data_IF_818567750267
#
_entry.id   IF_818567750267
#
_cell.length_a   1.000
_cell.length_b   1.000
_cell.length_c   1.000
_cell.angle_alpha   90.00
_cell.angle_beta   90.00
_cell.angle_gamma   90.00
#
_symmetry.space_group_name_H-M   'P 1'
#
loop_
_entity.id
_entity.type
_entity.pdbx_description
1 polymer ?
#
# COMPACT_ATOMS: atom_id res chain seq x y z
N UNK A 1 11.68 14.68 3.88
CA UNK A 1 11.32 13.36 3.28
C UNK A 1 11.08 12.59 4.72
N UNK A 2 10.07 12.34 5.21
CA UNK A 2 10.10 11.53 6.33
C UNK A 2 9.70 9.86 5.73
N UNK A 3 11.31 9.37 6.46
CA UNK A 3 11.26 7.72 5.55
C UNK A 3 10.40 6.32 6.45
N UNK A 4 9.21 6.62 5.85
CA UNK A 4 7.92 5.69 6.37
C UNK A 4 8.76 4.47 6.43
N UNK A 5 9.21 3.55 5.20
CA UNK A 5 9.61 2.29 5.20
C UNK A 5 11.27 2.53 4.78
N UNK A 6 12.06 1.90 6.08
CA UNK A 6 13.50 1.71 6.01
C UNK A 6 13.74 0.32 4.93
N UNK A 7 14.86 0.75 4.57
CA UNK A 7 15.34 -0.52 3.83
C UNK A 7 15.51 -1.65 4.27
N UNK A 8 16.05 -1.78 5.35
CA UNK A 8 15.85 -2.84 6.44
C UNK A 8 14.95 -3.71 6.84
N UNK A 9 13.72 -3.03 6.92
CA UNK A 9 12.33 -3.70 6.76
C UNK A 9 11.70 -4.55 5.43
N UNK A 10 12.78 -4.33 4.35
CA UNK A 10 12.18 -4.69 3.26
C UNK A 10 12.10 -6.22 3.02
N UNK A 11 11.17 -7.14 3.11
CA UNK A 11 11.15 -8.23 2.63
C UNK A 11 12.18 -8.72 1.69
N UNK A 12 11.92 -8.12 0.62
CA UNK A 12 12.56 -8.43 -0.42
C UNK A 12 13.09 -7.26 -1.26
N UNK A 13 14.37 -7.04 -1.70
CA UNK A 13 15.07 -6.17 -2.65
C UNK A 13 13.86 -5.77 -3.76
N UNK A 14 13.22 -6.44 -4.41
CA UNK A 14 12.42 -6.34 -5.46
C UNK A 14 10.96 -5.56 -4.65
N UNK A 15 11.47 -5.38 -3.41
CA UNK A 15 9.91 -4.57 -2.78
C UNK A 15 10.11 -3.25 -3.07
N UNK A 16 11.34 -2.55 -3.39
CA UNK A 16 11.60 -1.20 -3.97
C UNK A 16 10.72 -0.10 -4.34
N UNK A 17 9.59 -0.86 -5.23
CA UNK A 17 8.42 0.07 -5.77
C UNK A 17 7.39 0.88 -4.19
N UNK A 18 7.24 -0.34 -3.35
CA UNK A 18 6.50 0.33 -2.39
C UNK A 18 7.23 0.62 -1.45
N UNK A 19 8.56 0.90 -0.93
CA UNK A 19 8.92 1.81 -0.38
C UNK A 19 9.21 3.25 -0.79
N UNK A 20 9.30 3.44 -1.66
CA UNK A 20 9.58 4.18 -2.82
C UNK A 20 7.88 5.49 -3.09
N UNK A 21 6.76 4.60 -3.27
CA UNK A 21 5.57 5.14 -2.96
C UNK A 21 4.98 5.63 -2.21
N UNK A 22 5.10 4.41 -0.76
CA UNK A 22 4.84 5.13 0.90
C UNK A 22 5.42 6.18 1.37
N UNK A 23 6.96 6.01 0.66
CA UNK A 23 7.78 7.71 1.66
C UNK A 23 7.07 8.89 0.63
N UNK A 24 6.53 8.62 -0.49
CA UNK A 24 5.92 10.21 -0.83
C UNK A 24 4.65 10.72 -0.24
N UNK A 25 4.68 9.74 0.22
CA UNK A 25 2.68 9.93 0.97
C UNK A 25 3.11 11.34 2.03
N UNK A 26 2.53 12.38 1.99
CA UNK A 26 2.38 13.59 3.07
C UNK A 26 1.56 13.00 4.18
N UNK A 27 1.23 13.96 5.30
CA UNK A 27 0.96 13.19 6.40
C UNK A 27 -0.37 13.44 6.51
N UNK A 28 -0.96 14.35 5.48
CA UNK A 28 -1.94 15.46 5.73
C UNK A 28 -2.91 14.21 4.58
N UNK A 29 -1.96 13.33 3.71
CA UNK A 29 -2.28 12.65 2.99
C UNK A 29 -2.64 11.50 3.54
N UNK A 30 -1.95 10.72 4.23
CA UNK A 30 -1.92 9.74 4.92
C UNK A 30 -3.24 8.65 5.44
N UNK A 31 -3.94 9.33 6.42
CA UNK A 31 -5.17 8.74 6.65
C UNK A 31 -5.84 8.02 5.57
N UNK A 32 -6.42 8.97 4.73
CA UNK A 32 -7.32 8.86 3.53
C UNK A 32 -6.98 7.74 2.64
N UNK A 33 -5.09 7.61 2.75
CA UNK A 33 -4.71 6.53 1.69
C UNK A 33 -4.94 5.43 2.43
N UNK A 34 -4.88 5.09 3.88
CA UNK A 34 -5.33 4.29 4.74
C UNK A 34 -7.09 3.56 4.14
N UNK A 35 -7.62 4.70 4.57
CA UNK A 35 -8.79 4.19 4.08
C UNK A 35 -9.20 4.05 2.90
N UNK A 36 -8.65 4.61 1.98
CA UNK A 36 -8.94 3.93 0.62
C UNK A 36 -8.24 2.15 0.13
N UNK A 37 -7.16 2.02 0.58
CA UNK A 37 -5.98 0.95 0.23
C UNK A 37 -6.80 -0.44 1.56
N UNK A 38 -7.62 -0.12 2.49
CA UNK A 38 -8.08 -0.82 3.14
C UNK A 38 -9.18 -1.63 2.62
N UNK A 39 -9.87 -0.59 1.70
CA UNK A 39 -10.96 -1.60 0.78
C UNK A 39 -10.70 -2.13 -0.56
N UNK A 40 -9.22 -2.12 -0.87
CA UNK A 40 -9.17 -2.76 -2.01
C UNK A 40 -8.63 -2.00 -3.18
N UNK A 41 -8.46 -0.77 -3.01
CA UNK A 41 -8.68 0.67 -3.76
C UNK A 41 -7.25 1.36 -3.97
N UNK A 42 -6.58 1.67 -5.47
CA UNK A 42 -5.47 1.78 -5.67
C UNK A 42 -5.51 3.25 -5.07
N UNK A 43 -4.36 4.10 -5.25
CA UNK A 43 -4.03 5.44 -5.31
C UNK A 43 -2.25 5.98 -6.29
N UNK A 44 -2.13 6.69 -6.69
CA UNK A 44 -1.09 7.34 -7.15
C UNK A 44 -0.77 8.56 -6.30
N UNK A 45 1.00 8.37 -6.71
CA UNK A 45 1.86 9.37 -6.30
C UNK A 45 2.57 10.20 -7.39
N UNK A 46 3.73 10.70 -7.09
CA UNK A 46 4.48 11.37 -8.09
C UNK A 46 5.74 10.29 -9.01
N UNK A 47 6.17 9.33 -7.94
CA UNK A 47 6.49 8.11 -8.41
C UNK A 47 6.02 7.04 -9.20
N UNK A 48 4.91 7.19 -9.06
CA UNK A 48 3.70 5.72 -9.64
C UNK A 48 3.20 5.41 -8.72
N UNK A 49 2.25 4.21 -8.70
CA UNK A 49 0.82 3.64 -8.66
C UNK A 49 1.03 2.22 -7.70
N UNK A 50 -0.48 2.18 -6.49
CA UNK A 50 -0.30 1.46 -5.79
C UNK A 50 -2.35 0.85 -6.89
N UNK A 51 -1.85 -0.71 -7.05
CA UNK A 51 -2.83 -0.88 -7.89
C UNK A 51 -3.57 -2.01 -7.40
N UNK A 52 -4.70 -2.59 -7.27
CA UNK A 52 -5.58 -3.27 -6.96
C UNK A 52 -6.05 -4.16 -7.91
N UNK A 53 -6.60 -5.38 -8.11
CA UNK A 53 -6.97 -6.11 -9.48
C UNK A 53 -8.47 -5.56 -9.96
N UNK A 54 -9.44 -4.52 -8.59
CA UNK A 54 -10.53 -3.80 -9.09
C UNK A 54 -10.07 -2.32 -9.50
N UNK A 55 -8.93 -1.87 -9.66
CA UNK A 55 -8.83 -1.10 -10.50
C UNK A 55 -8.20 -0.95 -11.98
N UNK A 56 -8.43 -2.67 -12.55
CA UNK A 56 -8.26 -2.22 -13.77
C UNK A 56 -9.46 -2.62 -14.14
N UNK A 57 -9.69 -2.39 -15.27
CA UNK A 57 -11.01 -2.84 -16.25
C UNK A 57 -11.12 -3.99 -17.12
N UNK A 58 -11.69 -4.49 -17.69
CA UNK A 58 -11.96 -5.98 -18.26
C UNK A 58 -11.30 -5.86 -19.79
N UNK A 59 -10.69 -4.58 -20.30
CA UNK A 59 -9.95 -4.65 -21.73
C UNK A 59 -8.69 -4.94 -20.85
N UNK A 60 -8.05 -4.22 -19.00
CA UNK A 60 -6.70 -4.59 -18.92
C UNK A 60 -6.78 -6.06 -18.57
N UNK A 61 -7.67 -6.77 -18.31
CA UNK A 61 -7.71 -8.18 -17.52
C UNK A 61 -7.71 -9.47 -19.07
N UNK A 62 -8.72 -8.35 -20.22
CA UNK A 62 -8.46 -9.44 -21.46
C UNK A 62 -6.87 -9.61 -22.48
N UNK A 63 -5.58 -8.42 -21.97
CA UNK A 63 -4.75 -8.31 -22.17
C UNK A 63 -3.59 -8.71 -21.68
N UNK A 64 -4.28 -10.01 -20.67
CA UNK A 64 -3.13 -10.55 -19.51
C UNK A 64 -2.52 -9.68 -18.72
N UNK A 65 -3.24 -8.44 -17.73
CA UNK A 65 -2.29 -7.93 -17.16
C UNK A 65 -3.21 -8.09 -15.90
N UNK A 66 -4.10 -9.02 -15.54
CA UNK A 66 -5.04 -9.42 -14.64
C UNK A 66 -3.14 -10.13 -13.42
N UNK A 67 -4.01 -9.25 -12.27
CA UNK A 67 -2.78 -10.10 -11.01
C UNK A 67 -3.40 -10.37 -9.68
N UNK A 68 -2.81 -10.95 -8.77
CA UNK A 68 -3.10 -11.47 -7.71
C UNK A 68 -2.12 -10.79 -6.53
N UNK A 69 -2.90 -9.58 -5.73
CA UNK A 69 -2.32 -8.87 -4.80
C UNK A 69 -2.18 -7.65 -5.16
N UNK A 70 -1.83 -6.96 -4.47
CA UNK A 70 -1.04 -5.54 -5.32
C UNK A 70 -0.07 -5.24 -5.77
N UNK A 71 -0.06 -5.08 -6.89
CA UNK A 71 0.83 -4.00 -7.56
C UNK A 71 1.58 -2.74 -7.15
N UNK A 72 2.60 -2.49 -7.50
CA UNK A 72 3.27 -1.45 -7.21
C UNK A 72 4.42 -0.83 -8.26
N UNK A 73 4.18 0.03 -8.98
CA UNK A 73 4.25 0.46 -10.41
C UNK A 73 5.63 2.02 -10.46
N UNK A 74 6.85 2.19 -10.69
CA UNK A 74 7.10 2.83 -10.22
C UNK A 74 6.85 3.63 -11.96
N UNK A 75 6.95 5.05 -12.45
CA UNK A 75 7.24 5.12 -13.88
C UNK A 75 8.27 5.66 -14.25
N UNK A 76 9.52 5.39 -13.56
CA UNK A 76 10.71 4.75 -13.99
C UNK A 76 10.87 3.26 -14.79
N UNK A 77 10.04 2.58 -14.50
CA UNK A 77 9.43 0.82 -15.32
C UNK A 77 10.13 0.08 -14.02
N UNK A 78 10.58 0.39 -12.61
CA UNK A 78 10.36 -1.09 -11.77
C UNK A 78 8.96 -1.55 -11.53
N UNK A 79 8.53 -2.54 -11.07
CA UNK A 79 7.42 -3.12 -10.89
C UNK A 79 7.43 -4.19 -9.81
N UNK A 80 6.34 -4.17 -8.82
CA UNK A 80 6.37 -5.43 -8.45
C UNK A 80 4.85 -5.67 -7.96
N UNK A 81 4.28 -7.03 -7.83
CA UNK A 81 2.99 -7.78 -7.27
C UNK A 81 3.84 -8.07 -6.39
N UNK A 82 2.91 -8.24 -4.89
CA UNK A 82 3.19 -8.65 -3.70
C UNK A 82 1.98 -8.81 -3.14
N UNK A 83 1.55 -9.99 -2.62
CA UNK A 83 0.82 -10.73 -1.41
C UNK A 83 -0.59 -9.69 -0.93
N UNK A 84 -1.35 -10.15 -0.52
CA UNK A 84 -1.84 -9.51 0.71
C UNK A 84 -1.77 -8.96 1.53
N UNK A 85 -0.71 -10.44 1.99
CA UNK A 85 0.06 -10.53 3.68
C UNK A 85 1.46 -9.55 4.12
N UNK A 86 2.31 -9.63 2.77
CA UNK A 86 3.01 -8.64 2.42
C UNK A 86 2.75 -7.42 2.64
N UNK A 87 1.27 -6.96 1.67
CA UNK A 87 1.33 -5.79 1.62
C UNK A 87 0.71 -5.25 3.19
N UNK A 88 -0.20 -5.77 3.92
CA UNK A 88 -0.66 -5.56 5.33
C UNK A 88 0.89 -5.71 6.38
N UNK A 89 1.79 -6.24 6.29
CA UNK A 89 2.87 -6.26 7.04
C UNK A 89 3.27 -4.59 6.59
N UNK A 90 3.65 -4.20 5.09
CA UNK A 90 3.79 -3.24 5.06
C UNK A 90 2.87 -1.82 5.85
N UNK A 91 0.93 -2.20 5.51
CA UNK A 91 0.66 -0.74 6.40
C UNK A 91 0.85 -0.77 7.96
N UNK A 92 1.27 -2.45 8.16
CA UNK A 92 1.38 -1.90 9.95
C UNK A 92 2.62 -0.71 10.22
N UNK A 93 4.32 -1.33 9.16
CA UNK A 93 5.06 -0.62 9.56
C UNK A 93 4.41 0.86 9.49
N UNK A 94 4.01 1.47 8.47
CA UNK A 94 3.85 2.42 7.84
C UNK A 94 2.76 3.72 9.09
N UNK A 95 1.61 3.01 9.30
CA UNK A 95 0.52 3.48 10.01
C UNK A 95 1.50 3.01 12.00
N UNK A 96 2.58 2.42 11.97
CA UNK A 96 3.14 2.56 13.45
C UNK A 96 4.09 3.54 13.29
N UNK A 97 4.89 3.85 11.96
CA UNK A 97 5.48 5.20 12.01
C UNK A 97 4.63 6.78 12.06
N UNK A 98 3.37 6.49 11.39
CA UNK A 98 2.72 7.66 11.47
C UNK A 98 2.16 7.87 13.16
N UNK A 99 1.22 7.00 13.38
CA UNK A 99 0.96 6.94 15.14
C UNK A 99 1.54 7.67 16.15
N UNK A 100 3.36 7.74 15.73
CA UNK A 100 4.29 8.31 17.29
C UNK A 100 3.66 10.00 17.01
N UNK A 101 2.85 10.50 15.84
CA UNK A 101 3.40 11.88 15.67
C UNK A 101 1.29 12.55 15.56
N UNK A 102 0.71 10.82 15.19
CA UNK A 102 -0.97 11.15 15.13
C UNK A 102 -1.39 10.17 15.98
N UNK A 103 -1.13 10.04 17.57
CA UNK A 103 -2.06 9.44 18.16
C UNK A 103 -3.53 9.37 18.64
N UNK A 104 -3.99 10.37 17.90
CA UNK A 104 -5.41 10.59 17.89
C UNK A 104 -6.03 9.70 17.13
N UNK A 105 -5.39 9.08 16.02
CA UNK A 105 -5.91 8.73 14.51
C UNK A 105 -6.10 7.19 15.20
N UNK A 106 -5.70 6.58 16.24
CA UNK A 106 -5.35 5.39 16.49
C UNK A 106 -6.34 4.60 16.38
N UNK A 107 -7.32 5.03 16.69
CA UNK A 107 -8.58 3.69 16.86
C UNK A 107 -9.13 4.25 15.23
N UNK A 108 -9.22 4.87 14.53
CA UNK A 108 -9.49 5.00 13.14
C UNK A 108 -8.59 3.82 12.21
N UNK A 109 -7.63 4.15 12.68
CA UNK A 109 -6.39 3.40 11.95
C UNK A 109 -6.48 1.90 12.02
N UNK A 110 -6.58 1.16 13.28
CA UNK A 110 -6.93 0.38 13.99
C UNK A 110 -7.77 -0.88 13.21
N UNK A 111 -9.62 0.22 12.98
CA UNK A 111 -10.91 -0.03 12.55
C UNK A 111 -10.45 -0.49 10.92
N UNK A 112 -9.61 0.24 10.26
CA UNK A 112 -9.51 -0.08 8.91
C UNK A 112 -8.38 -0.79 8.55
N UNK A 113 -7.24 -1.73 9.29
CA UNK A 113 -6.91 -2.50 9.19
C UNK A 113 -7.55 -3.65 9.64
N UNK A 114 -8.50 -3.89 10.63
CA UNK A 114 -9.24 -4.82 10.63
C UNK A 114 -9.79 -4.86 9.53
N UNK A 115 -10.72 -4.10 8.94
CA UNK A 115 -11.50 -3.76 7.47
C UNK A 115 -10.63 -4.83 6.24
N UNK A 116 -9.25 -4.32 6.43
CA UNK A 116 -8.30 -5.13 5.57
C UNK A 116 -8.46 -6.49 5.70
N UNK A 117 -7.97 -6.65 6.76
CA UNK A 117 -7.81 -8.38 7.41
C UNK A 117 -8.97 -8.97 7.40
N UNK A 118 -10.38 -8.60 7.26
CA UNK A 118 -11.34 -9.29 7.06
C UNK A 118 -11.73 -9.89 5.96
N UNK A 119 -11.18 -8.09 4.83
CA UNK A 119 -11.63 -8.56 3.45
C UNK A 119 -10.57 -9.34 2.90
N UNK A 120 -9.56 -9.59 3.42
CA UNK A 120 -8.46 -10.60 2.35
C UNK A 120 -7.84 -11.53 3.26
N UNK A 121 -8.44 -11.85 4.27
CA UNK A 121 -8.84 -13.16 5.57
C UNK A 121 -7.56 -13.16 5.98
N UNK A 122 -6.90 -12.39 6.28
CA UNK A 122 -5.27 -11.85 6.58
C UNK A 122 -5.30 -12.49 8.66
N UNK A 123 -4.77 -13.30 8.64
CA UNK A 123 -4.52 -14.12 10.03
C UNK A 123 -3.83 -13.84 11.31
#
# INVERSE_FOLDING_TARGET
>A
MKERIKENQLISESHFPVKIIFNEIENERFLDIIKVVCKGEGFGVEAGTCLFPNDLDAYDIAQGNGFVGVEFGLYSGEEVVITYNEFYFYLEIICKSYLIDFPEEKEIIKEKLEDYRELYSIK
#
